data_IF_898106883754
#
_entry.id   IF_898106883754
#
_cell.length_a   1.000
_cell.length_b   1.000
_cell.length_c   1.000
_cell.angle_alpha   90.00
_cell.angle_beta   90.00
_cell.angle_gamma   90.00
#
_symmetry.space_group_name_H-M   'P 1'
#
loop_
_entity.id
_entity.type
_entity.pdbx_description
1 polymer ?
#
# COMPACT_ATOMS: atom_id res chain seq x y z
N UNK A 1 12.11 -9.54 -34.55
CA UNK A 1 13.19 -10.79 -34.12
C UNK A 1 13.23 -10.49 -33.13
N UNK A 2 14.30 -9.05 -32.54
CA UNK A 2 14.85 -9.70 -30.79
C UNK A 2 13.38 -9.89 -29.80
N UNK A 3 12.54 -8.84 -30.12
CA UNK A 3 11.52 -8.68 -29.05
C UNK A 3 10.91 -10.32 -28.94
N UNK A 4 10.32 -11.09 -29.94
CA UNK A 4 10.18 -12.32 -30.13
C UNK A 4 11.26 -13.41 -29.20
N UNK A 5 12.56 -13.42 -29.45
CA UNK A 5 13.69 -13.98 -28.88
C UNK A 5 13.42 -13.66 -27.31
N UNK A 6 13.65 -12.35 -27.18
CA UNK A 6 13.46 -11.61 -25.50
C UNK A 6 12.32 -12.49 -24.90
N UNK A 7 11.06 -12.49 -25.11
CA UNK A 7 10.08 -12.59 -24.54
C UNK A 7 9.43 -14.30 -24.56
N UNK A 8 9.93 -15.20 -25.28
CA UNK A 8 10.17 -16.46 -25.83
C UNK A 8 11.01 -17.67 -25.24
N UNK A 9 12.16 -16.45 -24.83
CA UNK A 9 13.61 -17.39 -24.46
C UNK A 9 14.15 -16.92 -23.38
N UNK A 10 14.68 -17.61 -22.91
CA UNK A 10 15.59 -17.28 -21.24
C UNK A 10 17.21 -17.48 -21.75
N UNK A 11 18.01 -16.52 -21.08
CA UNK A 11 19.07 -16.50 -21.41
C UNK A 11 19.61 -16.82 -20.01
N UNK A 12 19.84 -18.21 -19.50
CA UNK A 12 20.96 -18.29 -18.10
C UNK A 12 22.51 -18.43 -18.71
N UNK A 13 22.83 -17.07 -18.10
CA UNK A 13 24.35 -17.01 -17.65
C UNK A 13 24.93 -17.51 -16.41
N UNK A 14 25.46 -18.92 -16.39
CA UNK A 14 26.32 -19.74 -15.41
C UNK A 14 28.36 -18.96 -15.65
N UNK A 15 29.11 -19.14 -14.78
CA UNK A 15 30.53 -18.72 -14.53
C UNK A 15 30.71 -18.62 -15.49
N UNK A 16 30.79 -19.69 -16.78
CA UNK A 16 31.59 -19.81 -17.54
C UNK A 16 31.03 -20.08 -19.04
N UNK A 17 29.80 -20.12 -19.12
CA UNK A 17 28.76 -20.96 -20.09
C UNK A 17 27.58 -19.50 -20.35
N UNK A 18 27.19 -19.46 -21.84
CA UNK A 18 25.58 -18.58 -21.71
C UNK A 18 24.84 -19.64 -22.30
N UNK A 19 23.42 -20.15 -21.41
CA UNK A 19 22.43 -21.17 -22.48
C UNK A 19 21.36 -20.37 -22.74
N UNK A 20 20.41 -20.53 -24.12
CA UNK A 20 19.68 -19.50 -23.98
C UNK A 20 18.45 -21.37 -23.80
N UNK A 21 17.50 -21.21 -23.26
CA UNK A 21 16.16 -21.87 -23.54
C UNK A 21 14.67 -21.45 -23.47
N UNK A 22 14.35 -22.17 -24.44
CA UNK A 22 12.92 -21.53 -24.67
C UNK A 22 12.04 -21.42 -23.66
N UNK A 23 10.82 -21.26 -23.91
CA UNK A 23 10.13 -20.39 -22.73
C UNK A 23 8.44 -21.38 -22.94
N UNK A 24 7.96 -22.66 -22.19
CA UNK A 24 6.94 -22.46 -22.86
C UNK A 24 5.95 -21.59 -22.63
N UNK A 25 4.51 -21.94 -23.38
CA UNK A 25 3.81 -20.79 -23.91
C UNK A 25 3.32 -19.99 -22.65
N UNK A 26 2.83 -20.68 -21.74
CA UNK A 26 2.40 -20.04 -20.55
C UNK A 26 3.58 -18.70 -19.82
N UNK A 27 4.73 -19.16 -19.96
CA UNK A 27 6.00 -18.16 -19.20
C UNK A 27 6.01 -17.03 -20.38
N UNK A 28 5.71 -17.46 -21.92
CA UNK A 28 6.17 -16.47 -22.64
C UNK A 28 4.84 -15.13 -22.11
N UNK A 29 3.89 -15.84 -22.52
CA UNK A 29 2.32 -14.96 -22.08
C UNK A 29 3.04 -14.21 -20.60
N UNK A 30 3.25 -14.66 -19.71
CA UNK A 30 3.54 -13.94 -18.28
C UNK A 30 4.91 -12.89 -18.89
N UNK A 31 5.49 -13.38 -19.06
CA UNK A 31 6.69 -12.22 -20.07
C UNK A 31 6.49 -11.54 -20.79
N UNK A 32 5.53 -11.84 -21.82
CA UNK A 32 4.90 -10.26 -22.28
C UNK A 32 4.22 -9.45 -21.41
N UNK A 33 3.24 -9.93 -20.52
CA UNK A 33 2.23 -9.33 -20.02
C UNK A 33 3.66 -8.49 -18.52
N UNK A 34 4.48 -9.34 -18.12
CA UNK A 34 5.50 -8.62 -17.20
C UNK A 34 5.75 -7.03 -18.09
N UNK A 35 6.58 -7.81 -19.40
CA UNK A 35 7.17 -6.50 -20.16
C UNK A 35 6.37 -5.30 -20.42
N UNK A 36 4.92 -5.35 -20.67
CA UNK A 36 3.64 -4.34 -20.62
C UNK A 36 3.55 -3.64 -19.46
N UNK A 37 3.04 -4.03 -18.78
CA UNK A 37 3.20 -3.57 -17.02
C UNK A 37 4.76 -2.79 -16.59
N UNK A 38 5.71 -3.10 -17.14
CA UNK A 38 7.01 -2.50 -16.41
C UNK A 38 6.69 -1.37 -17.81
N UNK A 39 6.78 -1.63 -18.82
CA UNK A 39 7.26 -0.67 -19.73
C UNK A 39 6.13 0.62 -19.50
N UNK A 40 4.89 0.40 -18.95
CA UNK A 40 3.37 1.23 -18.86
C UNK A 40 3.95 2.04 -17.18
N UNK A 41 4.78 1.46 -16.52
CA UNK A 41 4.75 1.65 -14.86
C UNK A 41 5.72 2.94 -15.45
N UNK A 42 7.40 2.45 -15.82
CA UNK A 42 7.94 3.69 -16.29
C UNK A 42 7.63 4.88 -17.04
N UNK A 43 6.87 4.58 -18.25
CA UNK A 43 6.38 5.59 -18.52
C UNK A 43 5.04 6.38 -18.05
N UNK A 44 4.53 5.95 -16.88
CA UNK A 44 4.07 7.08 -15.93
C UNK A 44 4.50 7.63 -15.05
N UNK A 45 5.48 6.73 -14.45
CA UNK A 45 6.73 7.33 -13.77
C UNK A 45 7.49 8.72 -14.21
N UNK A 46 8.09 8.55 -15.46
CA UNK A 46 8.21 9.26 -16.60
C UNK A 46 7.53 10.76 -16.34
N UNK A 47 6.04 10.29 -16.92
CA UNK A 47 4.96 11.55 -17.23
C UNK A 47 5.24 12.25 -15.53
N UNK A 48 4.64 11.69 -14.36
CA UNK A 48 4.68 11.99 -13.63
C UNK A 48 5.74 13.47 -12.98
N UNK A 49 6.77 12.57 -13.20
CA UNK A 49 8.40 13.28 -13.15
C UNK A 49 8.24 14.90 -13.95
N UNK A 50 7.35 14.86 -15.43
CA UNK A 50 7.81 15.87 -16.34
C UNK A 50 6.59 16.47 -15.83
N UNK A 51 5.23 16.22 -15.09
CA UNK A 51 4.56 17.06 -14.81
C UNK A 51 4.82 17.80 -13.70
N UNK A 52 5.39 16.79 -12.25
CA UNK A 52 6.22 17.74 -11.75
C UNK A 52 6.96 19.12 -11.64
N UNK A 53 8.12 18.58 -12.62
CA UNK A 53 8.81 19.73 -13.15
C UNK A 53 8.27 20.85 -13.79
N UNK A 54 7.04 20.52 -14.12
CA UNK A 54 6.87 22.04 -14.88
C UNK A 54 5.47 22.67 -14.02
N UNK A 55 5.57 21.90 -12.91
CA UNK A 55 4.58 22.51 -11.95
C UNK A 55 5.58 22.84 -10.92
N UNK A 56 6.68 22.56 -10.85
CA UNK A 56 7.77 23.29 -9.91
C UNK A 56 8.09 24.57 -9.74
N UNK A 57 7.80 25.00 -8.19
CA UNK A 57 7.79 26.45 -8.25
C UNK A 57 9.66 26.88 -8.33
N UNK A 58 10.46 27.92 -9.07
CA UNK A 58 11.72 28.27 -9.52
C UNK A 58 12.64 28.78 -8.02
N UNK A 59 11.78 28.76 -6.79
CA UNK A 59 12.37 28.59 -5.76
C UNK A 59 11.46 28.09 -4.53
N UNK A 60 12.39 27.02 -3.92
CA UNK A 60 12.23 26.28 -3.09
C UNK A 60 11.91 26.99 -1.57
N UNK A 61 11.01 28.09 -1.52
CA UNK A 61 11.42 28.31 0.32
C UNK A 61 10.00 28.74 1.13
N UNK A 62 8.75 27.89 0.53
CA UNK A 62 7.50 28.22 1.58
C UNK A 62 8.12 26.92 2.19
N UNK A 63 8.30 27.31 3.63
CA UNK A 63 7.85 26.20 4.92
C UNK A 63 6.66 25.77 5.19
N UNK A 64 5.59 26.14 4.21
CA UNK A 64 3.96 25.49 4.17
C UNK A 64 4.02 24.69 3.00
N UNK A 65 3.22 23.46 3.02
CA UNK A 65 2.01 23.08 1.71
C UNK A 65 1.28 22.47 2.41
N UNK A 66 0.07 22.63 1.35
CA UNK A 66 -0.73 22.28 1.74
C UNK A 66 -0.86 20.69 0.84
N UNK A 67 -1.28 19.17 1.27
CA UNK A 67 -0.83 18.17 1.01
C UNK A 67 -2.81 18.04 0.41
N UNK A 68 -3.04 17.65 -0.73
CA UNK A 68 -4.08 16.70 -0.79
C UNK A 68 -3.79 15.30 -1.37
N UNK A 69 -4.61 14.40 -0.41
CA UNK A 69 -4.57 12.82 -0.55
C UNK A 69 -5.80 12.32 -0.69
N UNK A 70 -5.99 12.08 -2.21
CA UNK A 70 -6.66 11.16 -3.63
C UNK A 70 -6.02 9.56 -3.30
N UNK A 71 -6.80 8.94 -2.76
CA UNK A 71 -6.01 7.33 -2.50
C UNK A 71 -7.35 6.50 -2.85
N UNK A 72 -7.11 5.27 -3.50
CA UNK A 72 -8.69 4.30 -3.67
C UNK A 72 -8.91 3.95 -2.33
N UNK A 73 -10.06 4.36 -1.96
CA UNK A 73 -10.73 4.00 -0.97
C UNK A 73 -10.84 2.33 -0.85
N UNK A 74 -11.56 1.63 0.54
CA UNK A 74 -11.67 0.68 1.15
C UNK A 74 -12.20 -0.39 -0.16
N UNK A 75 -11.78 -1.12 -0.48
CA UNK A 75 -12.48 -2.20 -1.82
C UNK A 75 -12.88 -3.69 -1.00
N UNK A 76 -13.83 -4.15 -1.28
CA UNK A 76 -14.49 -5.83 -1.04
C UNK A 76 -15.11 -6.33 -2.30
N UNK A 77 -14.61 -6.90 -3.02
CA UNK A 77 -15.20 -7.48 -4.56
C UNK A 77 -15.69 -9.23 -4.33
N UNK A 78 -15.93 -9.26 -4.95
CA UNK A 78 -16.85 -10.84 -5.00
C UNK A 78 -15.11 -11.79 -5.25
N UNK A 79 -13.93 -11.46 -5.46
CA UNK A 79 -12.33 -11.71 -5.96
C UNK A 79 -11.78 -11.28 -5.88
N UNK A 80 -11.02 -11.10 -4.13
CA UNK A 80 -9.96 -10.31 -3.72
C UNK A 80 -8.72 -10.59 -3.63
N UNK A 81 -7.72 -9.47 -4.47
CA UNK A 81 -6.47 -10.26 -5.09
C UNK A 81 -5.28 -9.20 -4.13
N UNK A 82 -4.17 -9.28 -4.35
CA UNK A 82 -3.02 -8.68 -3.95
C UNK A 82 -3.20 -7.09 -4.18
N UNK A 83 -3.66 -6.96 -5.53
CA UNK A 83 -3.55 -5.16 -5.38
C UNK A 83 -4.46 -4.88 -4.37
N UNK A 84 -5.97 -5.60 -4.11
CA UNK A 84 -7.18 -5.08 -3.16
C UNK A 84 -6.58 -5.32 -1.91
N UNK A 85 -5.65 -6.18 -1.26
CA UNK A 85 -4.91 -6.19 0.15
C UNK A 85 -4.13 -5.14 0.06
N UNK A 86 -3.06 -4.39 -0.57
CA UNK A 86 -2.55 -3.38 -1.10
C UNK A 86 -3.47 -2.35 -0.43
N UNK A 87 -4.34 -1.61 -0.88
CA UNK A 87 -5.38 -0.65 -1.01
C UNK A 87 -5.90 -0.79 0.00
N UNK A 88 -6.16 -2.22 0.82
CA UNK A 88 -7.28 -2.36 2.08
C UNK A 88 -6.53 -1.81 3.15
N UNK A 89 -4.66 -2.58 3.54
CA UNK A 89 -3.77 -1.76 3.72
C UNK A 89 -3.28 -0.40 4.46
N UNK A 90 -3.68 0.45 2.69
CA UNK A 90 -3.42 1.54 3.02
C UNK A 90 -4.43 2.40 3.78
N UNK A 91 -5.93 1.85 3.82
CA UNK A 91 -6.98 1.95 3.80
C UNK A 91 -7.08 2.17 5.67
N UNK A 92 -6.45 0.84 6.34
CA UNK A 92 -6.30 0.71 7.37
C UNK A 92 -5.39 1.48 8.38
N UNK A 93 -3.51 1.97 7.61
CA UNK A 93 -3.20 2.87 7.75
C UNK A 93 -3.84 4.21 8.09
N UNK A 94 -4.26 4.52 7.33
CA UNK A 94 -4.63 6.27 7.50
C UNK A 94 -6.04 6.04 8.04
N UNK A 95 -7.18 4.58 8.04
CA UNK A 95 -7.91 4.99 9.42
C UNK A 95 -7.19 4.96 10.80
N UNK A 96 -5.86 4.16 10.98
CA UNK A 96 -5.28 4.58 12.00
C UNK A 96 -5.05 5.70 12.60
N UNK A 97 -4.49 6.48 11.61
CA UNK A 97 -4.02 7.81 11.71
C UNK A 97 -5.50 8.40 12.19
N UNK A 98 -6.34 8.78 11.53
CA UNK A 98 -7.73 8.99 11.89
C UNK A 98 -8.09 8.67 13.32
N UNK A 99 -8.28 7.46 13.53
CA UNK A 99 -8.26 6.75 15.05
C UNK A 99 -7.25 7.84 16.07
N UNK A 100 -6.16 7.73 15.93
CA UNK A 100 -5.16 8.48 16.80
C UNK A 100 -5.42 10.11 16.98
N UNK A 101 -5.82 10.62 15.82
CA UNK A 101 -5.72 12.12 15.87
C UNK A 101 -7.08 12.84 16.43
N UNK A 102 -8.38 11.94 16.11
CA UNK A 102 -9.60 12.37 16.36
C UNK A 102 -9.72 11.94 17.75
N UNK A 103 -9.37 10.43 18.05
CA UNK A 103 -9.79 10.06 19.30
C UNK A 103 -8.86 10.09 20.25
N UNK A 104 -8.00 9.39 20.52
CA UNK A 104 -6.61 9.29 20.99
C UNK A 104 -5.81 10.55 21.54
N UNK A 105 -5.52 11.43 20.80
CA UNK A 105 -5.09 12.64 21.03
C UNK A 105 -5.86 13.77 21.91
N UNK A 106 -7.17 14.01 21.65
CA UNK A 106 -8.12 14.68 21.72
C UNK A 106 -8.37 14.43 23.51
N UNK A 107 -8.34 12.94 23.47
CA UNK A 107 -8.77 12.74 24.70
C UNK A 107 -7.53 12.25 25.56
N UNK A 108 -6.76 12.67 25.51
CA UNK A 108 -4.94 12.61 26.13
C UNK A 108 -5.22 14.26 26.47
N UNK A 109 -5.27 15.13 25.74
CA UNK A 109 -5.36 16.41 25.94
C UNK A 109 -6.33 16.73 27.01
N UNK A 110 -7.34 16.38 27.03
CA UNK A 110 -8.38 16.65 28.19
C UNK A 110 -7.83 16.35 29.74
N UNK A 111 -7.15 14.80 29.50
CA UNK A 111 -6.79 14.28 30.56
C UNK A 111 -4.93 15.08 31.17
N UNK A 112 -4.69 15.85 30.35
CA UNK A 112 -4.01 16.64 30.44
C UNK A 112 -4.08 17.80 31.51
N UNK A 113 -4.96 18.78 30.49
CA UNK A 113 -5.99 19.67 30.91
C UNK A 113 -6.65 19.57 32.16
N UNK A 114 -6.72 18.52 32.95
CA UNK A 114 -7.96 18.20 33.51
C UNK A 114 -9.52 18.40 33.60
N UNK A 115 -9.60 18.62 31.86
CA UNK A 115 -10.93 18.93 32.09
C UNK A 115 -12.15 17.29 32.81
N UNK A 116 -12.80 17.56 33.13
CA UNK A 116 -13.84 16.63 33.22
C UNK A 116 -14.70 16.23 31.86
N UNK A 117 -14.18 14.79 31.87
CA UNK A 117 -15.03 14.23 30.71
C UNK A 117 -15.06 12.86 30.63
N UNK A 118 -16.04 12.37 29.70
CA UNK A 118 -16.35 11.11 29.86
C UNK A 118 -15.35 10.26 28.48
N UNK A 119 -14.83 9.19 29.25
CA UNK A 119 -13.93 8.22 27.88
C UNK A 119 -14.40 7.90 27.10
N UNK A 120 -14.31 8.00 25.57
CA UNK A 120 -15.49 7.48 24.40
C UNK A 120 -14.55 6.30 23.92
N UNK A 121 -15.25 5.15 24.45
CA UNK A 121 -14.75 3.67 23.72
C UNK A 121 -14.57 4.12 22.00
N UNK A 122 -13.41 3.85 21.53
CA UNK A 122 -13.40 3.71 19.94
C UNK A 122 -12.76 2.20 19.42
N UNK A 123 -12.47 1.84 18.13
CA UNK A 123 -12.21 0.79 17.96
C UNK A 123 -10.85 1.05 17.57
N UNK A 124 -10.03 0.75 17.90
CA UNK A 124 -8.49 0.37 17.48
C UNK A 124 -7.90 -0.76 16.75
N UNK A 125 -7.38 -0.16 15.66
CA UNK A 125 -6.71 -1.33 14.55
C UNK A 125 -5.39 -1.78 14.77
N UNK A 126 -4.54 -0.44 14.94
CA UNK A 126 -3.30 -1.23 15.28
C UNK A 126 -3.46 -2.82 15.49
N UNK A 127 -3.51 -3.48 16.03
CA UNK A 127 -3.37 -5.16 16.15
C UNK A 127 -3.43 -5.77 14.83
N UNK A 128 -4.60 -5.26 14.34
CA UNK A 128 -4.66 -5.48 12.73
C UNK A 128 -3.36 -5.07 11.79
N UNK A 129 -2.46 -3.87 12.24
CA UNK A 129 -1.84 -3.15 11.66
C UNK A 129 -0.34 -4.48 11.61
N UNK A 130 -0.50 -4.50 13.08
CA UNK A 130 1.14 -5.52 13.42
C UNK A 130 0.83 -6.83 12.89
N UNK A 131 -0.42 -7.43 12.57
CA UNK A 131 -0.95 -8.75 11.91
C UNK A 131 -0.38 -8.86 10.00
N UNK A 132 -0.53 -7.24 9.84
CA UNK A 132 0.46 -7.03 8.32
C UNK A 132 1.78 -6.77 8.27
N UNK A 133 2.41 -5.91 9.15
CA UNK A 133 3.49 -5.24 8.98
C UNK A 133 4.76 -5.92 10.18
N UNK A 134 4.33 -6.73 11.23
CA UNK A 134 5.25 -7.31 12.29
C UNK A 134 6.38 -8.10 11.18
N UNK A 135 7.60 -8.75 12.66
CA UNK A 135 8.28 -9.33 11.73
C UNK A 135 7.76 -10.60 10.85
N UNK A 136 7.28 -11.40 11.84
CA UNK A 136 6.22 -12.03 11.69
C UNK A 136 4.44 -12.28 10.95
N UNK A 137 4.42 -10.69 10.16
CA UNK A 137 3.08 -10.39 9.62
C UNK A 137 2.98 -11.26 8.13
N UNK A 138 2.10 -10.62 7.72
CA UNK A 138 1.53 -10.82 6.02
C UNK A 138 2.27 -10.55 5.34
N UNK A 139 3.44 -9.42 5.36
CA UNK A 139 4.15 -8.70 4.00
C UNK A 139 5.38 -9.85 4.37
N UNK A 140 5.94 -10.03 5.50
CA UNK A 140 7.45 -10.31 6.07
C UNK A 140 7.71 -11.73 5.51
N UNK A 141 5.80 -12.66 5.61
CA UNK A 141 5.76 -13.72 5.44
C UNK A 141 5.80 -14.28 3.69
N UNK A 142 5.40 -13.28 2.82
CA UNK A 142 5.09 -13.13 1.61
C UNK A 142 6.32 -12.96 0.66
N UNK A 143 7.02 -12.05 1.67
CA UNK A 143 8.46 -11.94 1.10
C UNK A 143 9.33 -13.08 1.54
N UNK A 144 9.40 -13.56 2.58
CA UNK A 144 10.02 -15.10 2.66
C UNK A 144 9.83 -16.20 1.56
N UNK A 145 8.93 -16.42 1.56
CA UNK A 145 8.24 -17.53 0.39
C UNK A 145 8.13 -17.40 -1.43
N UNK A 146 8.93 -15.92 -1.40
CA UNK A 146 8.84 -15.20 -2.53
C UNK A 146 10.51 -15.55 -2.59
N UNK A 147 11.55 -15.23 -1.68
CA UNK A 147 12.92 -15.89 -2.10
C UNK A 147 13.06 -17.09 -1.97
N UNK A 148 12.27 -18.22 -1.75
CA UNK A 148 12.49 -19.89 -1.64
C UNK A 148 12.36 -20.32 -2.91
N UNK A 149 13.28 -21.39 -2.93
CA UNK A 149 13.89 -22.19 -4.55
C UNK A 149 12.54 -22.76 -4.72
N UNK A 150 11.76 -23.38 -3.78
CA UNK A 150 10.34 -24.29 -4.18
C UNK A 150 9.29 -23.44 -3.07
N UNK A 151 9.30 -21.84 -3.11
CA UNK A 151 8.04 -21.23 -2.55
C UNK A 151 7.15 -21.33 -3.20
N UNK A 152 5.83 -21.37 -3.16
CA UNK A 152 4.54 -20.87 -3.42
C UNK A 152 3.08 -20.78 -3.11
N UNK A 153 2.15 -20.31 -3.62
CA UNK A 153 0.79 -19.57 -2.95
C UNK A 153 0.54 -20.64 -1.76
N UNK A 154 0.50 -22.05 -1.46
CA UNK A 154 0.30 -22.93 -0.63
C UNK A 154 0.83 -22.71 0.42
N UNK A 155 2.36 -22.65 0.50
CA UNK A 155 3.35 -22.76 1.65
C UNK A 155 2.59 -21.11 2.00
N UNK A 156 2.85 -20.10 1.72
CA UNK A 156 2.85 -18.63 2.12
C UNK A 156 1.36 -18.85 3.13
N UNK A 157 0.37 -19.43 2.49
CA UNK A 157 -1.06 -19.48 3.03
C UNK A 157 -1.38 -20.45 4.00
N UNK A 158 -0.59 -21.81 4.08
CA UNK A 158 -0.27 -22.66 5.06
C UNK A 158 0.19 -21.98 6.14
N UNK A 159 1.28 -21.27 5.97
CA UNK A 159 1.90 -21.19 6.99
C UNK A 159 1.57 -19.07 7.99
N UNK A 160 1.11 -18.78 7.21
CA UNK A 160 -0.27 -17.68 7.41
C UNK A 160 -1.41 -18.36 8.34
N UNK A 161 -1.62 -19.58 8.28
CA UNK A 161 -2.70 -20.44 8.93
C UNK A 161 -1.97 -20.87 10.42
N UNK A 162 -0.90 -21.44 10.36
CA UNK A 162 -0.23 -22.15 11.24
C UNK A 162 0.08 -20.63 12.15
N UNK A 163 1.03 -19.69 11.99
CA UNK A 163 1.24 -18.81 12.79
C UNK A 163 -0.08 -17.77 13.40
N UNK A 164 -0.99 -17.21 12.46
CA UNK A 164 -2.20 -16.30 13.09
C UNK A 164 -3.38 -16.86 13.11
N UNK A 165 -3.27 -18.20 13.36
CA UNK A 165 -4.42 -19.14 13.97
C UNK A 165 -5.51 -18.74 15.25
N UNK A 166 -4.66 -18.26 15.74
CA UNK A 166 -5.09 -17.80 17.17
C UNK A 166 -5.59 -16.17 17.33
N UNK A 167 -5.22 -15.53 16.06
CA UNK A 167 -5.28 -13.81 15.70
C UNK A 167 -7.12 -13.74 15.15
N UNK A 168 -7.93 -13.19 16.36
CA UNK A 168 -9.29 -13.01 16.00
C UNK A 168 -9.54 -11.83 14.53
N UNK A 169 -8.63 -11.39 13.94
CA UNK A 169 -8.26 -10.59 12.67
C UNK A 169 -8.25 -11.12 11.76
N UNK A 170 -7.62 -12.69 11.74
CA UNK A 170 -7.44 -13.55 10.36
C UNK A 170 -8.09 -14.83 10.75
N UNK A 171 -8.42 -15.24 9.51
CA UNK A 171 -9.27 -16.78 9.27
C UNK A 171 -8.79 -17.36 7.89
N UNK A 172 -8.76 -18.64 8.07
CA UNK A 172 -9.11 -19.23 6.44
C UNK A 172 -9.74 -20.20 6.31
N UNK A 173 -10.84 -20.16 5.07
CA UNK A 173 -11.73 -21.38 4.83
C UNK A 173 -11.48 -22.59 5.39
N UNK A 174 -12.79 -22.93 5.72
CA UNK A 174 -12.54 -24.63 6.57
C UNK A 174 -12.83 -25.50 4.73
N UNK A 175 -11.16 -26.55 5.00
CA UNK A 175 -11.27 -27.09 4.07
C UNK A 175 -12.27 -27.84 3.18
N UNK A 176 -12.94 -27.52 1.60
CA UNK A 176 -13.73 -28.21 1.13
C UNK A 176 -13.10 -29.03 0.66
N UNK A 177 -13.90 -29.47 -0.72
CA UNK A 177 -13.34 -30.17 -1.80
C UNK A 177 -12.10 -29.21 -2.94
N UNK A 178 -12.12 -28.31 -3.02
CA UNK A 178 -12.02 -27.43 -3.41
C UNK A 178 -10.71 -26.64 -2.91
N UNK A 179 -9.61 -26.93 -2.72
CA UNK A 179 -8.67 -26.02 -2.23
C UNK A 179 -7.94 -25.15 -2.44
N UNK A 180 -8.73 -23.96 -2.69
CA UNK A 180 -8.52 -22.39 -3.42
C UNK A 180 -7.94 -21.92 -2.27
N UNK A 181 -6.18 -21.51 -2.93
CA UNK A 181 -5.33 -20.79 -1.82
C UNK A 181 -5.87 -19.50 -1.09
N UNK A 182 -6.45 -19.58 -0.17
CA UNK A 182 -7.74 -18.34 0.29
C UNK A 182 -7.39 -18.12 1.58
N UNK A 183 -7.44 -16.22 2.49
CA UNK A 183 -7.30 -16.46 3.55
C UNK A 183 -8.47 -15.31 3.82
N UNK A 184 -9.19 -14.85 4.76
CA UNK A 184 -9.68 -14.02 5.26
C UNK A 184 -9.12 -12.88 6.67
N UNK A 185 -9.08 -11.83 6.08
CA UNK A 185 -8.99 -10.59 7.54
C UNK A 185 -10.19 -9.75 7.82
N UNK A 186 -9.78 -9.84 9.02
CA UNK A 186 -11.25 -8.94 9.07
C UNK A 186 -10.66 -7.18 9.50
N UNK A 187 -11.20 -6.73 8.78
CA UNK A 187 -10.57 -5.12 8.45
C UNK A 187 -11.52 -4.06 9.17
N UNK A 188 -11.24 -3.11 9.53
CA UNK A 188 -11.78 -1.64 10.23
C UNK A 188 -13.59 -2.09 9.73
N UNK A 189 -13.40 -2.25 8.21
CA UNK A 189 -14.60 -2.04 7.65
C UNK A 189 -15.44 -3.62 7.10
N UNK A 190 -14.82 -5.01 7.87
CA UNK A 190 -15.40 -6.04 7.83
C UNK A 190 -14.54 -7.05 7.42
N UNK A 191 -15.10 -8.33 7.13
CA UNK A 191 -14.09 -9.35 6.58
C UNK A 191 -13.87 -9.08 5.28
N UNK A 192 -12.55 -9.71 4.79
CA UNK A 192 -12.13 -9.16 3.21
C UNK A 192 -11.61 -10.79 3.12
N UNK A 193 -12.20 -11.90 2.29
CA UNK A 193 -11.54 -12.54 2.10
C UNK A 193 -10.72 -12.64 0.80
N UNK A 194 -9.50 -13.00 0.48
CA UNK A 194 -8.69 -12.88 -0.39
C UNK A 194 -7.90 -14.14 -1.44
N UNK A 195 -8.51 -14.15 -2.09
CA UNK A 195 -6.97 -15.34 -3.43
C UNK A 195 -5.97 -15.14 -3.49
N UNK A 196 -5.13 -15.54 -2.79
CA UNK A 196 -3.51 -15.60 -2.93
C UNK A 196 -2.96 -16.09 -4.13
N UNK A 197 -3.65 -17.07 -4.49
CA UNK A 197 -3.14 -17.75 -6.11
C UNK A 197 -2.54 -16.30 -6.79
N UNK A 198 -0.93 -16.54 -6.75
CA UNK A 198 -0.44 -15.52 -8.08
C UNK A 198 0.22 -14.66 -7.15
N UNK A 199 0.09 -14.50 -5.86
CA UNK A 199 0.63 -13.20 -5.10
C UNK A 199 1.90 -13.30 -5.36
N UNK A 200 2.71 -14.05 -4.73
CA UNK A 200 4.46 -14.28 -5.00
C UNK A 200 4.48 -13.85 -6.45
N UNK A 201 4.28 -14.21 -7.44
CA UNK A 201 4.51 -13.59 -8.48
C UNK A 201 4.41 -12.32 -8.73
N UNK A 202 3.22 -11.87 -8.39
CA UNK A 202 3.04 -10.31 -8.01
C UNK A 202 4.04 -9.20 -7.52
N UNK A 203 4.19 -9.90 -6.02
CA UNK A 203 5.25 -9.43 -5.51
C UNK A 203 6.23 -9.42 -5.57
N UNK A 204 6.77 -10.51 -6.27
CA UNK A 204 8.33 -10.50 -7.29
C UNK A 204 8.33 -9.10 -8.12
N UNK A 205 7.43 -9.04 -8.93
CA UNK A 205 7.57 -7.80 -10.20
C UNK A 205 8.74 -8.13 -10.93
N UNK A 206 9.45 -9.55 -11.34
CA UNK A 206 10.39 -9.43 -11.65
C UNK A 206 10.09 -9.62 -13.20
N UNK A 207 10.94 -8.60 -14.30
CA UNK A 207 11.26 -8.82 -16.08
C UNK A 207 12.56 -9.43 -16.10
N UNK A 208 12.40 -9.91 -17.14
CA UNK A 208 13.69 -10.83 -17.42
C UNK A 208 14.85 -9.83 -17.92
N UNK A 209 16.07 -9.81 -18.16
CA UNK A 209 17.23 -9.43 -18.25
C UNK A 209 17.32 -9.10 -19.34
N UNK A 210 16.84 -9.68 -20.17
CA UNK A 210 16.91 -10.13 -21.94
C UNK A 210 16.05 -8.96 -22.48
N UNK A 211 14.44 -9.41 -21.48
CA UNK A 211 13.84 -7.99 -21.62
C UNK A 211 14.39 -6.40 -21.28
N UNK A 212 15.06 -6.17 -20.58
CA UNK A 212 15.75 -5.40 -20.11
C UNK A 212 16.71 -4.75 -20.70
N UNK A 213 17.49 -5.37 -21.63
CA UNK A 213 18.58 -5.34 -22.61
C UNK A 213 17.95 -5.05 -23.65
N UNK A 214 17.54 -5.56 -24.09
CA UNK A 214 16.30 -5.31 -25.35
C UNK A 214 15.44 -4.19 -24.84
N UNK A 215 15.06 -2.94 -24.11
CA UNK A 215 14.63 -1.99 -23.97
C UNK A 215 16.07 -1.08 -24.11
N UNK A 216 17.19 -1.11 -23.30
CA UNK A 216 18.31 0.00 -23.27
C UNK A 216 18.87 0.13 -24.52
N UNK A 217 18.45 -1.26 -25.59
CA UNK A 217 19.17 -0.95 -26.89
C UNK A 217 18.01 -0.39 -28.04
N UNK A 218 16.81 -0.14 -27.39
CA UNK A 218 15.62 0.48 -28.48
C UNK A 218 16.63 1.73 -28.99
N UNK A 219 15.88 1.49 -30.09
CA UNK A 219 16.16 3.05 -31.17
C UNK A 219 15.12 4.22 -30.68
N UNK A 220 13.99 4.09 -30.01
CA UNK A 220 13.50 4.78 -29.25
C UNK A 220 13.93 5.54 -28.32
N UNK A 221 14.44 7.12 -28.56
CA UNK A 221 15.45 7.61 -27.31
C UNK A 221 14.46 7.33 -25.67
N UNK A 222 13.34 7.69 -26.00
CA UNK A 222 12.50 7.47 -24.42
C UNK A 222 12.68 6.40 -23.80
N UNK A 223 12.35 5.01 -25.03
CA UNK A 223 12.41 3.85 -24.16
C UNK A 223 13.49 3.32 -23.67
N UNK A 224 14.67 3.87 -24.66
CA UNK A 224 16.21 3.07 -23.93
C UNK A 224 16.55 4.33 -22.49
N UNK A 225 16.53 5.55 -22.53
CA UNK A 225 16.34 6.58 -21.44
C UNK A 225 15.30 5.80 -20.30
N UNK A 226 14.24 5.27 -20.35
CA UNK A 226 13.22 5.27 -19.26
C UNK A 226 14.07 3.59 -18.68
N UNK A 227 14.64 2.43 -19.29
CA UNK A 227 15.56 1.94 -18.98
C UNK A 227 16.86 1.69 -18.64
N UNK A 228 17.29 3.06 -19.08
CA UNK A 228 18.89 3.30 -18.35
C UNK A 228 18.67 3.11 -16.93
N UNK A 229 19.49 2.31 -16.33
CA UNK A 229 19.59 2.20 -14.91
C UNK A 229 20.73 3.35 -14.08
N UNK A 230 19.70 4.29 -13.06
CA UNK A 230 20.70 5.38 -13.37
C UNK A 230 21.45 5.23 -11.45
N UNK A 231 22.07 3.68 -11.53
CA UNK A 231 22.46 3.20 -10.43
C UNK A 231 23.62 2.51 -10.97
N UNK A 232 24.21 1.76 -12.05
CA UNK A 232 24.84 1.58 -12.80
C UNK A 232 26.31 1.85 -13.02
N UNK A 233 25.84 3.47 -13.61
CA UNK A 233 27.26 4.69 -13.65
C UNK A 233 28.05 4.98 -12.27
N UNK A 234 27.55 5.23 -11.25
CA UNK A 234 28.22 5.48 -9.79
C UNK A 234 29.10 4.10 -9.18
N UNK A 235 28.87 3.02 -9.99
CA UNK A 235 29.70 2.04 -9.28
C UNK A 235 31.21 1.81 -9.95
N UNK A 236 31.66 3.06 -9.55
CA UNK A 236 33.00 2.75 -9.72
C UNK A 236 33.79 1.23 -8.93
N UNK A 237 34.85 0.66 -9.48
CA UNK A 237 35.56 -0.40 -8.83
C UNK A 237 35.60 -0.90 -7.60
N UNK A 238 35.10 -1.96 -7.26
CA UNK A 238 34.83 -2.21 -5.77
C UNK A 238 34.49 -3.24 -5.49
N UNK A 239 35.16 -4.30 -6.03
CA UNK A 239 35.05 -5.90 -5.94
C UNK A 239 34.75 -6.37 -4.25
N UNK A 240 33.61 -6.59 -3.88
CA UNK A 240 33.22 -6.89 -2.59
C UNK A 240 32.05 -8.13 -2.42
N UNK A 241 32.66 -9.62 -2.72
CA UNK A 241 31.98 -10.58 -2.89
C UNK A 241 31.16 -10.59 -1.17
N UNK A 242 29.96 -10.82 -1.59
CA UNK A 242 29.41 -11.98 -0.16
C UNK A 242 28.41 -10.83 0.32
N UNK A 243 27.44 -10.07 0.46
CA UNK A 243 26.04 -9.77 1.01
C UNK A 243 24.92 -10.14 -0.08
N UNK A 244 24.99 -11.35 0.15
CA UNK A 244 22.98 -11.86 -0.52
C UNK A 244 22.37 -10.74 -0.50
N UNK A 245 22.21 -10.17 -1.64
CA UNK A 245 20.63 -9.38 -1.33
C UNK A 245 19.93 -9.89 -0.66
N UNK A 246 19.49 -10.36 0.22
CA UNK A 246 18.56 -11.17 0.88
C UNK A 246 17.30 -9.75 1.29
N UNK A 247 16.57 -9.45 -0.07
CA UNK A 247 15.77 -8.68 -0.28
C UNK A 247 15.63 -8.26 -1.69
N UNK A 248 15.25 -8.93 -2.98
CA UNK A 248 14.95 -8.48 -4.18
C UNK A 248 13.93 -7.18 -3.85
N UNK A 249 13.81 -6.28 -4.44
CA UNK A 249 12.47 -5.27 -3.48
C UNK A 249 11.57 -5.34 -4.27
N UNK A 250 10.57 -6.24 -3.39
CA UNK A 250 9.21 -6.35 -3.64
C UNK A 250 8.46 -5.70 -3.59
N UNK A 251 7.29 -6.00 -4.29
CA UNK A 251 6.05 -4.71 -4.22
C UNK A 251 5.46 -4.34 -3.01
N UNK A 252 5.20 -5.53 -1.96
CA UNK A 252 4.76 -5.02 -0.86
C UNK A 252 5.73 -4.01 -0.32
N UNK A 253 7.22 -4.79 -0.44
CA UNK A 253 8.54 -4.29 0.67
C UNK A 253 8.17 -2.23 0.29
N UNK A 254 8.32 -2.47 -0.97
CA UNK A 254 8.61 -0.86 -1.74
C UNK A 254 6.96 -0.11 -1.22
N UNK A 255 6.16 -0.75 -1.47
CA UNK A 255 4.66 0.07 -1.18
C UNK A 255 4.71 0.14 0.70
N UNK A 256 4.95 -0.54 1.46
CA UNK A 256 5.31 -0.44 2.73
C UNK A 256 6.06 0.89 2.86
N UNK A 257 7.09 1.19 2.53
CA UNK A 257 8.18 1.85 2.87
C UNK A 257 7.94 3.49 1.89
N UNK A 258 6.77 3.28 1.23
CA UNK A 258 6.08 4.38 0.46
C UNK A 258 5.13 4.92 1.46
N UNK A 259 4.65 4.48 1.81
CA UNK A 259 3.19 4.35 2.56
C UNK A 259 4.09 4.90 4.06
N UNK A 260 4.94 3.96 4.69
CA UNK A 260 5.46 4.73 5.64
C UNK A 260 5.54 6.08 5.71
N UNK A 261 6.38 6.35 4.75
CA UNK A 261 6.74 7.73 4.26
C UNK A 261 6.00 9.17 4.24
N UNK A 262 4.42 8.53 3.74
CA UNK A 262 3.21 9.13 3.30
C UNK A 262 2.80 9.57 4.64
N UNK A 263 2.76 8.22 5.38
CA UNK A 263 2.60 8.70 7.19
C UNK A 263 3.11 9.30 8.02
N UNK A 264 4.32 9.59 7.40
CA UNK A 264 5.11 10.49 7.83
C UNK A 264 5.17 11.64 7.64
N UNK A 265 5.09 12.26 6.74
CA UNK A 265 4.71 13.28 5.67
C UNK A 265 3.69 13.64 6.41
N UNK A 266 2.28 13.24 6.60
CA UNK A 266 0.90 13.44 7.27
C UNK A 266 1.08 13.37 8.73
N UNK A 267 1.87 12.92 8.62
CA UNK A 267 2.23 12.86 11.11
C UNK A 267 2.83 14.55 10.94
N UNK A 268 3.44 15.28 10.26
CA UNK A 268 3.58 16.41 10.69
C UNK A 268 3.02 17.55 10.09
N UNK A 269 1.84 17.34 10.17
CA UNK A 269 0.57 18.39 8.80
C UNK A 269 -0.55 18.47 9.99
N UNK A 270 -1.40 19.56 9.92
CA UNK A 270 -2.83 19.80 10.65
C UNK A 270 -3.83 18.78 9.65
N UNK A 271 -4.24 18.07 9.74
CA UNK A 271 -4.65 17.00 8.96
C UNK A 271 -6.31 17.81 9.07
N UNK A 272 -6.71 17.60 7.61
CA UNK A 272 -8.32 17.67 7.60
C UNK A 272 -9.20 16.74 6.88
N UNK A 273 -10.27 16.18 7.89
CA UNK A 273 -10.75 14.59 6.66
C UNK A 273 -12.09 15.22 5.76
N UNK A 274 -11.80 14.33 5.01
CA UNK A 274 -13.17 14.65 3.88
C UNK A 274 -13.73 13.08 3.91
N UNK A 275 -14.78 12.76 4.22
CA UNK A 275 -15.17 11.07 4.07
C UNK A 275 -16.50 11.38 3.21
N UNK A 276 -16.07 10.77 1.92
CA UNK A 276 -16.79 10.48 0.77
C UNK A 276 -17.98 9.10 1.16
N UNK A 277 -19.10 9.14 0.90
CA UNK A 277 -20.28 8.23 0.89
C UNK A 277 -21.01 7.64 -0.19
N UNK A 278 -20.76 6.78 -0.15
CA UNK A 278 -21.69 5.85 -1.66
C UNK A 278 -23.21 5.78 -1.37
N UNK A 279 -23.84 6.48 -2.69
CA UNK A 279 -25.00 5.97 -2.00
C UNK A 279 -25.49 4.88 -2.13
N UNK A 280 -25.29 4.42 -3.62
CA UNK A 280 -25.81 2.94 -3.82
C UNK A 280 -24.67 2.02 -4.39
N UNK A 281 -24.97 1.21 -5.05
CA UNK A 281 -24.25 -0.06 -5.61
C UNK A 281 -24.54 0.31 -7.32
N UNK A 282 -25.63 0.69 -7.72
CA UNK A 282 -26.34 0.35 -9.09
C UNK A 282 -25.56 1.97 -9.61
N UNK A 283 -25.15 3.00 -9.43
CA UNK A 283 -24.48 4.20 -9.71
C UNK A 283 -25.68 5.05 -9.97
N UNK A 284 -26.78 4.60 -9.60
CA UNK A 284 -28.01 5.56 -9.85
C UNK A 284 -27.94 7.27 -9.27
N UNK A 285 -28.08 8.04 -9.77
CA UNK A 285 -28.31 9.41 -8.82
C UNK A 285 -29.69 9.34 -8.31
N UNK A 286 -29.76 10.12 -7.06
CA UNK A 286 -30.86 10.15 -6.11
C UNK A 286 -31.62 9.19 -5.87
N UNK A 287 -30.62 7.77 -5.84
CA UNK A 287 -31.23 6.68 -4.93
C UNK A 287 -30.69 6.23 -3.68
N UNK A 288 -31.09 5.90 -2.93
CA UNK A 288 -29.83 5.75 -1.26
C UNK A 288 -30.31 4.74 -0.68
N UNK A 289 -29.40 3.90 -0.42
CA UNK A 289 -29.14 2.35 0.10
C UNK A 289 -29.17 2.59 1.16
N UNK A 290 -30.00 2.87 2.51
CA UNK A 290 -29.89 3.46 3.61
C UNK A 290 -28.81 2.26 4.66
N UNK A 291 -29.07 0.81 4.45
CA UNK A 291 -28.22 -0.04 4.82
C UNK A 291 -26.71 -0.32 4.63
N UNK A 292 -26.78 0.05 3.13
CA UNK A 292 -25.32 0.48 3.00
C UNK A 292 -24.76 1.68 3.50
N UNK A 293 -25.40 2.75 3.73
CA UNK A 293 -25.14 4.40 3.97
C UNK A 293 -24.49 3.60 5.22
N UNK A 294 -25.51 3.31 6.47
CA UNK A 294 -25.41 3.12 7.97
C UNK A 294 -23.80 2.50 8.28
N UNK A 295 -23.78 0.87 7.23
CA UNK A 295 -22.56 0.65 7.49
C UNK A 295 -21.18 1.36 6.87
N UNK A 296 -21.35 2.03 5.66
CA UNK A 296 -20.06 2.97 5.88
C UNK A 296 -19.32 3.94 6.95
N UNK A 297 -20.65 4.89 7.27
CA UNK A 297 -20.78 5.20 8.75
C UNK A 297 -20.01 5.20 10.03
N UNK A 298 -20.35 3.49 9.95
CA UNK A 298 -20.19 2.72 11.28
C UNK A 298 -18.66 2.27 11.02
N UNK A 299 -18.56 2.09 9.64
CA UNK A 299 -16.92 1.75 9.61
C UNK A 299 -15.73 2.83 9.45
N UNK A 300 -16.65 3.89 8.57
CA UNK A 300 -15.15 5.09 8.65
C UNK A 300 -15.24 5.56 9.96
N UNK A 301 -16.06 5.23 11.01
CA UNK A 301 -15.91 6.00 12.48
C UNK A 301 -16.52 7.26 12.50
N UNK A 302 -17.82 7.44 11.36
CA UNK A 302 -17.97 8.72 11.30
C UNK A 302 -18.53 9.01 12.43
N UNK A 303 -19.50 8.06 12.97
CA UNK A 303 -20.64 8.20 14.14
C UNK A 303 -19.99 8.52 15.26
N UNK A 304 -18.55 7.61 15.51
CA UNK A 304 -17.69 8.11 17.15
C UNK A 304 -17.06 9.10 16.92
N UNK A 305 -16.54 9.83 15.53
CA UNK A 305 -16.25 10.75 15.31
C UNK A 305 -17.38 12.00 15.80
N UNK A 306 -18.60 11.78 15.59
CA UNK A 306 -19.64 13.06 15.65
C UNK A 306 -19.83 12.91 17.49
N UNK A 307 -19.73 11.40 18.02
CA UNK A 307 -19.82 11.87 19.26
C UNK A 307 -19.23 12.13 20.43
N UNK A 308 -17.64 12.07 19.99
CA UNK A 308 -16.45 13.35 20.33
C UNK A 308 -16.62 14.43 20.11
N UNK A 309 -17.22 15.19 19.08
CA UNK A 309 -16.82 16.48 18.47
C UNK A 309 -18.49 16.89 19.45
N UNK A 310 -19.49 16.42 19.42
CA UNK A 310 -20.69 17.08 20.19
C UNK A 310 -20.54 17.21 21.74
N UNK A 311 -19.73 15.83 22.12
CA UNK A 311 -19.18 15.97 24.19
C UNK A 311 -18.02 17.14 24.01
N UNK A 312 -16.87 17.05 23.17
CA UNK A 312 -16.02 17.96 23.30
C UNK A 312 -16.18 19.20 23.35
N UNK A 313 -15.08 20.06 23.26
CA UNK A 313 -14.81 21.90 22.91
C UNK A 313 -13.85 21.56 21.72
N UNK A 314 -14.33 21.48 19.97
CA UNK A 314 -13.84 21.70 18.69
C UNK A 314 -13.09 22.80 18.83
N UNK A 315 -13.09 23.96 19.55
CA UNK A 315 -12.27 25.12 19.17
C UNK A 315 -11.50 25.32 21.18
N UNK A 316 -10.36 25.44 20.16
CA UNK A 316 -9.54 25.36 21.26
C UNK A 316 -8.20 27.04 20.99
N UNK A 317 -7.82 27.24 22.10
CA UNK A 317 -6.90 28.62 21.93
C UNK A 317 -5.98 28.80 23.48
N UNK A 318 -4.72 28.73 23.03
CA UNK A 318 -3.75 29.08 24.26
C UNK A 318 -4.53 30.49 24.93
N UNK A 319 -3.92 30.30 26.28
CA UNK A 319 -4.83 31.47 27.08
C UNK A 319 -4.19 32.88 26.68
N UNK A 320 -2.61 32.79 26.32
CA UNK A 320 -2.26 34.20 25.77
C UNK A 320 -2.88 34.85 24.48
N UNK A 321 -3.13 33.91 23.80
CA UNK A 321 -3.62 34.05 22.40
C UNK A 321 -5.24 34.77 22.90
N UNK A 322 -5.92 34.08 23.29
CA UNK A 322 -7.51 34.06 24.27
C UNK A 322 -7.16 35.25 24.68
N UNK A 323 -6.48 35.54 25.84
CA UNK A 323 -6.54 37.16 26.11
C UNK A 323 -6.45 38.01 24.94
N UNK A 324 -5.20 37.92 24.43
CA UNK A 324 -4.91 38.66 23.17
C UNK A 324 -6.04 39.47 22.40
N UNK A 325 -6.83 38.04 22.18
CA UNK A 325 -8.11 38.45 20.67
C UNK A 325 -8.95 38.90 21.85
N UNK A 326 -9.07 38.70 22.61
CA UNK A 326 -10.47 39.37 23.02
C UNK A 326 -10.79 40.07 24.21
N UNK A 327 -9.59 40.53 24.50
CA UNK A 327 -9.31 41.59 25.43
C UNK A 327 -10.14 43.03 25.24
N UNK A 328 -10.67 43.53 23.98
CA UNK A 328 -11.45 44.49 24.14
C UNK A 328 -12.90 44.26 23.99
N UNK A 329 -12.93 42.76 24.50
CA UNK A 329 -14.51 42.39 24.89
C UNK A 329 -14.43 42.67 26.27
N UNK A 330 -13.41 42.90 27.05
CA UNK A 330 -13.55 42.92 28.52
C UNK A 330 -13.71 44.22 29.16
#
# INVERSE_FOLDING_TARGET
AALAGAVTQRTIRMRSEVFVKPLPPGAAIETRDATAKELYARVFDWLVGRICAATSAPSAQSNHFVGLLDIFGFESFAINRFAQFCINYANEKLQQKFTLDVFKAVQQEYSDEGIPWERIEFKDNAPLLALVESKLGIIAMLNEECVRPKGNDENFVSKLSTVHKADPAFSTPKLGAHREVQFTIKHYAGPVLYTASGWLERNKDTISDDVVALMQSSKNPLIRDLFADPLRDDAGAGDAPGKGKLGSDTVSTKFKASLAQLMETVGRTTTQYVRCIKPNKNKSPGEVDNPMVVEQLRCAGVIEAIRISRAGFPARMPLKDFAQRFGLLV
#
